data_IF_547406967813
#
_entry.id   IF_547406967813
#
_cell.length_a   1.000
_cell.length_b   1.000
_cell.length_c   1.000
_cell.angle_alpha   90.00
_cell.angle_beta   90.00
_cell.angle_gamma   90.00
#
_symmetry.space_group_name_H-M   'P 1'
#
loop_
_entity.id
_entity.type
_entity.pdbx_description
1 polymer ?
#
# COMPACT_ATOMS: atom_id res chain seq x y z
N UNK A 1 9.52 3.96 29.42
CA UNK A 1 8.32 2.63 29.39
C UNK A 1 8.22 2.23 28.80
N UNK A 2 9.14 1.19 28.73
CA UNK A 2 8.80 0.00 27.07
C UNK A 2 7.57 -0.73 27.71
N UNK A 3 6.61 -0.22 26.47
CA UNK A 3 5.23 -0.89 26.83
C UNK A 3 5.52 -2.67 26.21
N UNK A 4 5.68 -3.37 27.03
CA UNK A 4 5.59 -4.98 26.83
C UNK A 4 4.70 -5.45 25.44
N UNK A 5 5.07 -5.73 24.71
CA UNK A 5 3.96 -6.16 23.34
C UNK A 5 3.50 -6.91 23.66
N UNK A 6 2.22 -7.47 24.31
CA UNK A 6 1.66 -8.28 24.32
C UNK A 6 1.40 -9.06 23.58
N UNK A 7 1.82 -10.56 23.02
CA UNK A 7 1.54 -11.67 22.13
C UNK A 7 0.19 -12.16 21.96
N UNK A 8 -0.59 -12.05 20.82
CA UNK A 8 -2.08 -13.13 20.42
C UNK A 8 -2.73 -13.96 20.34
N UNK A 9 -1.10 -14.00 19.30
CA UNK A 9 -1.04 -15.25 18.16
C UNK A 9 0.28 -15.44 18.81
N UNK A 10 0.54 -17.01 18.81
CA UNK A 10 1.57 -18.01 18.95
C UNK A 10 1.63 -19.17 17.82
N UNK A 11 2.61 -19.97 17.87
CA UNK A 11 2.67 -21.21 17.18
C UNK A 11 2.41 -22.45 17.98
N UNK A 12 1.53 -23.05 17.44
CA UNK A 12 1.31 -24.26 18.27
C UNK A 12 1.48 -25.90 17.43
N UNK A 13 2.49 -26.85 17.34
CA UNK A 13 2.84 -28.06 16.74
C UNK A 13 2.96 -27.17 14.94
N UNK A 14 3.53 -25.93 14.98
CA UNK A 14 3.91 -25.36 13.44
C UNK A 14 1.72 -24.67 13.19
N UNK A 15 1.44 -24.67 13.20
CA UNK A 15 0.01 -23.87 13.33
C UNK A 15 -0.12 -22.40 14.18
N UNK A 16 -0.32 -21.91 13.50
CA UNK A 16 -0.79 -20.50 14.32
C UNK A 16 -2.01 -20.74 15.10
N UNK A 17 -1.95 -20.35 16.61
CA UNK A 17 -3.20 -20.35 17.46
C UNK A 17 -3.24 -19.23 18.44
N UNK A 18 -4.74 -18.18 18.45
CA UNK A 18 -5.09 -17.20 19.32
C UNK A 18 -4.98 -17.66 20.60
N UNK A 19 -4.87 -16.66 21.36
CA UNK A 19 -4.56 -16.90 23.11
C UNK A 19 -5.60 -17.61 23.21
N UNK A 20 -7.05 -17.03 23.16
CA UNK A 20 -8.40 -17.46 23.45
C UNK A 20 -8.50 -19.12 22.87
N UNK A 21 -7.92 -19.52 22.01
CA UNK A 21 -8.03 -20.88 21.39
C UNK A 21 -7.23 -22.11 22.48
N UNK A 22 -6.23 -21.67 22.82
CA UNK A 22 -5.27 -22.80 24.12
C UNK A 22 -5.85 -22.58 25.68
N UNK A 23 -5.68 -23.87 25.95
CA UNK A 23 -5.70 -24.10 27.34
C UNK A 23 -4.70 -22.69 28.31
N UNK A 24 -4.84 -22.25 29.40
CA UNK A 24 -4.24 -21.04 30.19
C UNK A 24 -3.13 -21.89 30.90
N UNK A 25 -2.20 -20.90 31.35
CA UNK A 25 -0.87 -21.45 31.83
C UNK A 25 0.40 -22.14 30.91
N UNK A 26 0.81 -22.86 31.69
CA UNK A 26 2.19 -24.06 30.77
C UNK A 26 1.71 -24.64 29.69
N UNK A 27 0.28 -25.35 29.85
CA UNK A 27 0.01 -26.21 29.13
C UNK A 27 -0.75 -25.99 28.16
N UNK A 28 -0.25 -24.60 27.46
CA UNK A 28 -0.96 -24.12 26.31
C UNK A 28 -0.04 -25.12 24.88
N UNK A 29 1.08 -24.81 25.29
CA UNK A 29 2.09 -25.81 24.42
C UNK A 29 2.54 -24.59 22.92
N UNK A 30 2.74 -24.03 23.63
CA UNK A 30 2.84 -22.49 22.18
C UNK A 30 4.35 -22.41 22.44
N UNK A 31 5.28 -21.59 21.39
CA UNK A 31 6.03 -20.87 20.80
C UNK A 31 6.09 -19.87 20.39
N UNK A 32 6.95 -19.07 21.19
CA UNK A 32 6.93 -17.25 20.29
C UNK A 32 7.51 -17.30 18.59
N UNK A 33 6.96 -17.04 17.77
CA UNK A 33 6.71 -17.39 16.35
C UNK A 33 8.13 -16.20 15.68
N UNK A 34 8.78 -15.64 17.11
CA UNK A 34 9.95 -14.64 16.55
C UNK A 34 11.57 -15.48 17.13
N UNK A 35 11.06 -15.81 18.27
CA UNK A 35 12.74 -16.49 18.80
C UNK A 35 12.19 -18.15 19.21
N UNK A 36 11.32 -18.64 19.11
CA UNK A 36 10.99 -19.72 19.27
C UNK A 36 10.81 -20.02 21.09
N UNK A 37 10.86 -19.45 21.61
CA UNK A 37 10.97 -19.83 22.84
C UNK A 37 9.23 -20.12 23.39
N UNK A 38 9.31 -20.94 24.94
CA UNK A 38 8.10 -21.35 25.24
C UNK A 38 7.59 -20.13 25.81
N UNK A 39 5.75 -20.34 25.51
CA UNK A 39 4.85 -19.43 26.05
C UNK A 39 4.17 -19.66 27.08
N UNK A 40 3.87 -19.30 28.42
CA UNK A 40 2.83 -19.07 29.20
C UNK A 40 1.27 -18.34 28.56
N UNK A 41 0.28 -18.71 27.85
CA UNK A 41 -0.59 -18.00 28.24
C UNK A 41 -1.77 -17.71 29.56
N UNK A 42 -1.45 -16.43 29.45
CA UNK A 42 -2.22 -15.66 30.58
C UNK A 42 -3.81 -15.11 30.19
N UNK A 43 -4.01 -15.91 30.87
CA UNK A 43 -5.89 -15.48 30.67
C UNK A 43 -6.36 -15.07 31.88
N UNK A 44 -5.79 -14.28 32.98
CA UNK A 44 -6.30 -13.56 33.71
C UNK A 44 -7.92 -12.73 33.78
N UNK A 45 -9.12 -13.00 34.74
CA UNK A 45 -10.29 -11.77 35.05
C UNK A 45 -10.15 -10.49 34.49
N UNK A 46 -8.91 -9.82 35.06
CA UNK A 46 -8.92 -8.57 35.18
C UNK A 46 -7.94 -7.73 34.02
N UNK A 47 -7.37 -8.40 33.84
CA UNK A 47 -6.24 -7.92 32.24
C UNK A 47 -6.56 -8.93 31.24
N UNK A 48 -6.28 -8.34 29.64
CA UNK A 48 -6.18 -8.56 28.60
C UNK A 48 -5.47 -9.92 28.62
N UNK A 49 -5.80 -11.04 27.76
CA UNK A 49 -5.13 -12.35 28.11
C UNK A 49 -4.32 -12.31 26.75
N UNK A 50 -2.83 -12.80 27.23
CA UNK A 50 -1.87 -12.39 26.14
C UNK A 50 -1.02 -13.55 26.53
N UNK A 51 -0.30 -14.09 25.32
CA UNK A 51 1.48 -14.80 25.83
C UNK A 51 2.20 -14.19 26.08
N UNK A 52 2.71 -15.04 26.90
CA UNK A 52 3.89 -14.49 27.92
C UNK A 52 5.63 -15.45 28.11
N UNK A 53 6.37 -14.81 27.84
CA UNK A 53 7.93 -15.49 27.58
C UNK A 53 8.21 -16.64 29.12
N UNK A 54 8.00 -17.68 28.66
CA UNK A 54 8.31 -18.47 30.15
C UNK A 54 9.75 -17.99 30.84
N UNK A 55 10.61 -17.64 29.95
CA UNK A 55 11.88 -17.06 30.61
C UNK A 55 11.72 -15.69 31.77
N UNK A 56 10.67 -15.00 31.24
CA UNK A 56 10.47 -13.71 31.41
C UNK A 56 11.17 -12.31 30.44
N UNK A 57 12.26 -12.82 29.68
CA UNK A 57 12.97 -12.00 28.95
C UNK A 57 11.66 -11.45 27.88
N UNK A 58 11.98 -10.56 27.71
CA UNK A 58 11.40 -9.60 26.60
C UNK A 58 11.96 -10.10 25.18
N UNK A 59 11.28 -10.28 24.18
CA UNK A 59 11.27 -10.38 23.01
C UNK A 59 10.99 -9.26 22.17
N UNK A 60 11.96 -8.45 21.70
CA UNK A 60 11.48 -7.11 20.92
C UNK A 60 10.60 -7.17 19.77
N UNK A 61 10.88 -7.97 18.80
CA UNK A 61 10.03 -8.34 17.75
C UNK A 61 8.53 -9.59 18.03
N UNK A 62 8.54 -10.11 18.81
CA UNK A 62 7.09 -10.91 19.37
C UNK A 62 6.13 -10.87 18.79
N UNK A 63 5.43 -9.35 19.27
CA UNK A 63 4.11 -9.19 18.43
C UNK A 63 4.13 -8.78 17.08
N UNK A 64 5.23 -7.85 16.54
CA UNK A 64 4.75 -7.98 15.23
C UNK A 64 5.17 -9.20 14.53
N UNK A 65 6.13 -10.49 14.49
CA UNK A 65 6.43 -11.26 14.33
C UNK A 65 4.74 -12.36 14.51
N UNK A 66 4.26 -12.34 15.17
CA UNK A 66 3.07 -13.26 15.66
C UNK A 66 1.79 -12.39 14.83
N UNK A 67 1.89 -11.39 14.62
CA UNK A 67 0.78 -10.30 13.57
C UNK A 67 1.18 -10.50 12.13
N UNK A 68 2.46 -10.49 11.71
CA UNK A 68 3.02 -11.28 10.37
C UNK A 68 2.50 -12.47 10.11
N UNK A 69 2.94 -13.35 10.68
CA UNK A 69 2.43 -14.54 10.90
C UNK A 69 1.27 -14.63 10.74
N UNK A 70 0.36 -14.56 11.78
CA UNK A 70 -0.59 -14.59 11.55
C UNK A 70 -1.75 -13.90 10.00
N UNK A 71 -1.24 -13.16 9.32
CA UNK A 71 -1.67 -12.04 8.78
C UNK A 71 -1.16 -13.29 7.33
N UNK A 72 0.03 -13.76 7.18
CA UNK A 72 0.52 -15.02 6.19
C UNK A 72 -0.31 -16.04 5.84
N UNK A 73 -0.34 -16.85 7.25
CA UNK A 73 -1.41 -18.04 7.51
C UNK A 73 -2.95 -17.42 7.07
N UNK A 74 -3.58 -16.73 7.16
CA UNK A 74 -4.85 -15.96 7.30
C UNK A 74 -4.96 -16.38 5.55
N UNK A 75 -3.90 -15.47 4.57
CA UNK A 75 -3.66 -15.08 2.95
C UNK A 75 -3.77 -16.60 2.71
N UNK A 76 -3.02 -17.04 3.06
CA UNK A 76 -2.46 -18.52 2.48
C UNK A 76 -3.28 -19.08 2.41
N UNK A 77 -4.40 -19.43 2.83
CA UNK A 77 -5.18 -20.28 3.41
C UNK A 77 -6.78 -19.92 2.56
N UNK A 78 -6.62 -18.71 2.44
CA UNK A 78 -7.48 -17.98 1.61
C UNK A 78 -8.36 -18.47 0.16
N UNK A 79 -9.37 -18.55 -0.24
CA UNK A 79 -9.42 -18.38 -1.80
C UNK A 79 -9.68 -17.38 -2.33
N UNK A 80 -9.97 -16.13 -1.57
CA UNK A 80 -10.48 -14.82 -2.23
C UNK A 80 -10.18 -13.85 -1.17
N UNK A 81 -9.87 -12.36 -1.99
CA UNK A 81 -9.94 -11.46 -0.99
C UNK A 81 -9.98 -10.03 -1.65
N UNK A 82 -10.28 -9.10 -1.27
CA UNK A 82 -10.69 -7.90 -1.58
C UNK A 82 -9.45 -7.06 -2.10
N UNK A 83 -9.07 -6.37 -2.72
CA UNK A 83 -8.35 -5.31 -3.50
C UNK A 83 -8.40 -4.44 -3.41
N UNK A 84 -7.59 -3.17 -3.00
CA UNK A 84 -7.96 -1.47 -3.02
C UNK A 84 -8.27 -1.37 -4.81
N UNK A 85 -8.69 -0.06 -4.25
CA UNK A 85 -9.30 0.60 -6.07
C UNK A 85 -7.52 1.33 -6.57
N UNK A 86 -7.66 0.82 -7.88
CA UNK A 86 -6.29 1.86 -8.75
C UNK A 86 -6.47 2.99 -8.83
N UNK A 87 -5.50 3.94 -8.78
CA UNK A 87 -5.61 5.07 -9.31
C UNK A 87 -4.55 5.69 -10.17
N UNK A 88 -4.10 6.30 -10.73
CA UNK A 88 -3.66 6.94 -11.62
C UNK A 88 -3.09 8.39 -10.91
N UNK A 89 -2.21 8.43 -10.11
CA UNK A 89 -2.15 9.70 -9.03
C UNK A 89 -1.02 10.91 -9.77
N UNK A 90 -1.28 12.15 -9.81
CA UNK A 90 -0.39 13.07 -9.85
C UNK A 90 0.35 14.01 -9.46
N UNK A 91 1.47 13.41 -8.42
CA UNK A 91 2.12 14.31 -7.60
C UNK A 91 2.66 15.51 -8.31
N UNK A 92 2.34 16.56 -6.87
CA UNK A 92 2.76 17.94 -7.22
C UNK A 92 2.13 18.54 -8.61
N UNK A 93 1.01 18.11 -8.76
CA UNK A 93 -0.21 18.77 -9.53
C UNK A 93 -1.46 19.09 -9.10
N UNK A 94 -2.29 20.09 -9.52
CA UNK A 94 -2.87 20.15 -9.09
C UNK A 94 -4.78 19.50 -9.74
N UNK A 95 -4.01 18.13 -10.85
CA UNK A 95 -4.70 17.41 -11.35
C UNK A 95 -5.37 16.21 -10.45
N UNK A 96 -6.76 15.85 -10.24
CA UNK A 96 -7.47 14.85 -9.44
C UNK A 96 -6.71 13.64 -9.92
N UNK A 97 -6.79 12.54 -8.89
CA UNK A 97 -6.39 11.45 -9.03
C UNK A 97 -7.58 10.38 -9.89
N UNK A 98 -7.46 10.15 -10.99
CA UNK A 98 -7.81 9.34 -11.48
C UNK A 98 -8.46 7.84 -11.42
N UNK A 99 -9.48 7.51 -11.28
CA UNK A 99 -9.76 6.13 -11.04
C UNK A 99 -9.94 5.34 -12.40
N UNK A 100 -8.99 4.25 -12.42
CA UNK A 100 -8.68 3.00 -13.10
C UNK A 100 -9.51 1.98 -12.64
N UNK A 101 -9.37 1.10 -11.54
CA UNK A 101 -10.42 0.27 -11.29
C UNK A 101 -10.55 0.39 -9.74
N UNK A 102 -11.88 0.05 -9.38
CA UNK A 102 -12.62 -0.29 -8.21
C UNK A 102 -12.33 -1.09 -7.10
N UNK A 103 -12.21 -1.31 -6.23
CA UNK A 103 -11.90 -2.26 -4.94
C UNK A 103 -12.63 -2.69 -5.74
N UNK A 104 -12.85 -4.12 -5.61
CA UNK A 104 -12.72 -5.54 -5.96
C UNK A 104 -12.09 -6.73 -4.95
N UNK A 105 -13.11 -7.87 -5.41
CA UNK A 105 -12.70 -9.18 -4.80
C UNK A 105 -12.06 -9.75 -5.81
N UNK A 106 -11.09 -10.44 -5.62
CA UNK A 106 -10.06 -11.66 -6.54
C UNK A 106 -10.38 -12.88 -5.97
N UNK A 107 -9.97 -13.88 -7.11
CA UNK A 107 -9.75 -15.23 -6.26
C UNK A 107 -8.41 -14.81 -5.86
N UNK A 108 -8.32 -16.09 -4.95
CA UNK A 108 -6.61 -16.12 -4.80
C UNK A 108 -6.02 -17.77 -5.65
N UNK A 109 -5.14 -17.81 -6.38
CA UNK A 109 -4.77 -19.50 -7.37
C UNK A 109 -3.48 -19.75 -6.72
N UNK A 110 -3.02 -18.98 -6.27
CA UNK A 110 -1.35 -19.28 -5.56
C UNK A 110 -1.16 -18.18 -4.87
N UNK A 111 -0.31 -18.71 -3.98
CA UNK A 111 -0.07 -17.94 -1.93
C UNK A 111 1.96 -18.33 -2.52
N UNK A 112 2.56 -18.00 -2.31
CA UNK A 112 4.01 -18.63 -1.57
C UNK A 112 4.14 -17.10 -0.72
N UNK A 113 4.83 -17.74 0.36
CA UNK A 113 5.03 -16.87 1.44
C UNK A 113 6.73 -16.38 1.52
N UNK A 114 7.02 -15.08 1.39
CA UNK A 114 8.79 -15.07 1.72
C UNK A 114 9.75 -15.49 1.02
N UNK A 115 9.15 -15.84 -0.38
CA UNK A 115 9.83 -16.22 -1.47
C UNK A 115 10.58 -14.90 -1.99
N UNK A 116 12.00 -15.68 -2.21
CA UNK A 116 12.93 -14.60 -2.78
C UNK A 116 13.12 -14.25 -4.23
N UNK A 117 12.25 -13.12 -4.55
CA UNK A 117 12.13 -12.15 -6.23
C UNK A 117 13.35 -11.34 -6.24
N UNK A 118 15.26 -12.19 -7.07
CA UNK A 118 16.19 -11.46 -7.21
C UNK A 118 16.73 -11.24 -5.59
N UNK A 119 17.01 -9.39 -5.51
CA UNK A 119 16.94 -8.97 -4.43
C UNK A 119 16.09 -8.75 -3.09
N UNK A 120 14.39 -8.61 -3.30
CA UNK A 120 13.66 -8.57 -2.60
C UNK A 120 13.26 -10.05 -1.88
N UNK A 121 12.72 -9.59 -0.90
CA UNK A 121 11.74 -10.80 -0.18
C UNK A 121 10.58 -10.36 0.38
N UNK A 122 9.24 -10.65 -0.68
CA UNK A 122 8.02 -10.15 0.05
C UNK A 122 7.60 -11.02 1.11
N UNK A 123 6.62 -10.45 2.29
CA UNK A 123 6.03 -11.09 2.76
C UNK A 123 5.10 -12.24 2.41
N UNK A 124 4.49 -11.63 1.33
CA UNK A 124 3.51 -12.83 0.21
C UNK A 124 3.43 -12.46 -0.99
N UNK A 125 2.97 -13.30 -2.12
CA UNK A 125 3.15 -13.56 -3.57
C UNK A 125 1.82 -13.92 -3.32
N UNK A 126 1.26 -13.78 -4.45
CA UNK A 126 -0.20 -13.49 -4.94
C UNK A 126 -0.69 -13.88 -6.21
N UNK A 127 -1.16 -14.89 -6.68
CA UNK A 127 -1.14 -14.95 -8.02
C UNK A 127 -2.83 -15.30 -8.06
N UNK A 128 -3.65 -14.53 -8.62
CA UNK A 128 -4.96 -14.26 -9.45
C UNK A 128 -5.05 -14.18 -10.30
N UNK A 129 -5.52 -15.30 -11.29
CA UNK A 129 -5.60 -15.03 -13.10
C UNK A 129 -4.58 -14.55 -13.65
N UNK A 130 -4.59 -13.73 -14.13
CA UNK A 130 -3.28 -13.08 -15.09
C UNK A 130 -2.61 -11.75 -14.39
N UNK A 131 -3.15 -11.94 -12.91
CA UNK A 131 -2.26 -10.84 -12.36
C UNK A 131 -1.22 -11.29 -11.17
N UNK A 132 -0.25 -10.74 -10.74
CA UNK A 132 0.93 -10.99 -10.18
C UNK A 132 1.64 -9.94 -9.60
N UNK A 133 1.10 -10.05 -8.11
CA UNK A 133 1.36 -8.90 -7.15
C UNK A 133 1.55 -9.18 -5.88
N UNK A 134 2.53 -8.06 -5.12
CA UNK A 134 3.64 -8.48 -3.43
C UNK A 134 2.19 -8.17 -2.44
N UNK A 135 2.37 -8.56 -1.47
CA UNK A 135 1.99 -7.89 -0.38
C UNK A 135 3.22 -7.61 0.57
N UNK A 136 2.64 -6.92 1.37
CA UNK A 136 4.02 -6.22 2.49
C UNK A 136 2.51 -6.05 3.73
N UNK A 137 2.97 -6.62 5.09
CA UNK A 137 2.48 -6.50 6.08
C UNK A 137 3.09 -5.58 6.80
N UNK A 138 2.77 -4.38 7.03
CA UNK A 138 3.28 -3.61 7.62
C UNK A 138 2.39 -3.30 9.21
N UNK A 139 3.24 -3.72 10.69
CA UNK A 139 3.02 -3.81 11.86
C UNK A 139 3.48 -2.26 12.33
N UNK A 140 4.77 -2.08 12.39
CA UNK A 140 5.74 -1.35 12.98
C UNK A 140 6.81 -0.55 12.06
N UNK A 141 6.93 -1.04 10.47
CA UNK A 141 7.45 -0.47 9.83
C UNK A 141 6.99 -0.60 8.25
N UNK A 142 6.66 0.41 8.08
CA UNK A 142 5.81 0.51 6.85
C UNK A 142 7.32 -0.17 5.46
N UNK A 143 6.75 -0.38 3.91
CA UNK A 143 7.47 -0.56 3.06
C UNK A 143 8.29 0.73 3.38
N UNK A 144 10.07 0.49 3.00
CA UNK A 144 11.03 1.93 3.11
C UNK A 144 11.26 2.12 1.41
N UNK A 145 12.03 3.68 1.61
CA UNK A 145 12.11 3.81 0.02
C UNK A 145 13.39 3.48 -0.84
N UNK A 146 14.24 2.31 0.25
CA UNK A 146 14.92 1.42 -1.03
C UNK A 146 13.56 0.35 -1.68
N UNK A 147 13.17 -0.37 -1.23
CA UNK A 147 12.39 -1.71 -1.06
C UNK A 147 11.48 -0.85 -2.31
N UNK A 148 10.72 0.26 -2.04
CA UNK A 148 9.85 0.75 -3.07
C UNK A 148 10.32 0.98 -4.45
N UNK A 149 11.80 1.75 -4.30
CA UNK A 149 12.48 2.13 -5.20
C UNK A 149 12.81 0.74 -6.46
N UNK A 150 13.43 -0.56 -5.43
CA UNK A 150 13.59 -1.76 -6.21
C UNK A 150 12.11 -2.25 -6.72
N UNK A 151 11.02 -2.17 -6.10
CA UNK A 151 9.52 -2.61 -6.62
C UNK A 151 9.29 -1.99 -8.37
N UNK A 152 9.57 -0.64 -7.75
CA UNK A 152 9.48 0.20 -8.91
C UNK A 152 9.87 -0.18 -10.25
N UNK A 153 11.25 -0.28 -10.10
CA UNK A 153 12.48 -0.59 -11.42
C UNK A 153 12.02 -2.11 -12.28
N UNK A 154 11.37 -3.06 -11.08
CA UNK A 154 10.84 -4.18 -11.31
C UNK A 154 9.44 -4.23 -11.93
N UNK A 155 9.12 -3.55 -11.77
CA UNK A 155 7.30 -2.83 -12.00
C UNK A 155 6.92 -4.12 -11.46
N UNK A 156 7.15 -4.14 -10.23
CA UNK A 156 5.91 -5.67 -9.89
C UNK A 156 5.11 -4.62 -8.49
N UNK A 157 3.54 -4.64 -9.01
CA UNK A 157 2.87 -4.20 -8.53
C UNK A 157 2.42 -4.87 -6.55
N UNK A 158 2.45 -4.14 -5.63
CA UNK A 158 2.45 -3.83 -4.40
C UNK A 158 1.44 -3.95 -3.68
N UNK A 159 0.79 -4.25 -3.05
CA UNK A 159 -0.06 -3.77 -1.72
C UNK A 159 0.58 -3.86 -0.77
N UNK A 160 0.62 -3.07 0.10
CA UNK A 160 0.78 -2.36 1.75
C UNK A 160 -0.68 -2.66 2.81
N UNK A 161 -0.41 -3.59 3.77
CA UNK A 161 -1.76 -3.82 4.42
C UNK A 161 -1.41 -3.28 5.68
N UNK A 162 -2.06 -2.08 5.97
CA UNK A 162 -1.34 -1.51 7.41
C UNK A 162 -2.16 -1.90 8.45
N UNK A 163 -1.16 -2.46 9.11
CA UNK A 163 -1.77 -3.21 10.75
C UNK A 163 -1.56 -2.00 11.93
N UNK A 164 -0.83 -1.06 11.80
CA UNK A 164 0.23 -0.41 12.77
C UNK A 164 -1.04 0.14 13.76
N UNK A 165 -2.43 0.57 13.35
CA UNK A 165 -3.09 0.84 13.85
C UNK A 165 -4.45 -0.18 14.97
N UNK A 166 -3.99 -1.06 14.74
CA UNK A 166 -5.49 -2.73 15.14
C UNK A 166 -5.27 -2.72 16.54
N UNK A 167 -6.28 -2.95 17.21
CA UNK A 167 -6.67 -3.04 18.59
C UNK A 167 -5.43 -4.28 18.54
N UNK A 168 -5.09 -4.33 19.74
CA UNK A 168 -4.17 -5.17 20.24
C UNK A 168 -4.95 -6.69 20.43
N UNK A 169 -5.75 -6.53 20.86
CA UNK A 169 -6.53 -7.78 21.19
C UNK A 169 -7.84 -8.15 20.15
N UNK A 170 -7.44 -7.98 18.97
CA UNK A 170 -8.19 -8.26 17.88
C UNK A 170 -7.89 -9.85 17.36
N UNK A 171 -9.03 -10.05 17.50
CA UNK A 171 -9.73 -11.75 17.37
C UNK A 171 -9.45 -12.08 15.99
N UNK A 172 -8.85 -13.36 15.48
CA UNK A 172 -8.80 -13.73 14.13
C UNK A 172 -10.02 -14.13 12.79
N UNK A 173 -11.17 -13.66 13.47
CA UNK A 173 -12.04 -13.29 12.70
C UNK A 173 -12.16 -12.02 12.37
N UNK A 174 -11.83 -10.69 13.23
CA UNK A 174 -11.55 -9.43 13.17
C UNK A 174 -10.51 -9.35 12.14
N UNK A 175 -9.63 -9.77 12.09
CA UNK A 175 -8.31 -9.98 11.56
C UNK A 175 -8.52 -10.36 10.04
N UNK A 176 -9.30 -11.47 10.00
CA UNK A 176 -9.77 -12.09 8.76
C UNK A 176 -10.24 -11.17 7.88
N UNK A 177 -11.32 -10.97 8.31
CA UNK A 177 -12.44 -9.46 8.03
C UNK A 177 -11.83 -8.65 7.30
N UNK A 178 -10.49 -7.93 7.97
CA UNK A 178 -9.27 -6.66 7.39
C UNK A 178 -8.85 -7.63 6.19
N UNK A 179 -8.32 -8.71 6.47
CA UNK A 179 -7.37 -8.82 5.44
C UNK A 179 -7.73 -9.44 4.12
N UNK A 180 -9.53 -10.28 3.70
CA UNK A 180 -9.86 -10.42 3.41
C UNK A 180 -11.01 -9.55 2.86
N UNK A 181 -11.66 -8.87 3.36
CA UNK A 181 -13.33 -8.48 3.11
C UNK A 181 -12.92 -7.01 3.01
N UNK A 182 -12.43 -6.03 3.43
CA UNK A 182 -11.94 -4.66 2.75
C UNK A 182 -10.92 -4.48 2.40
N UNK A 183 -10.69 -3.52 1.71
CA UNK A 183 -9.89 -2.41 1.41
C UNK A 183 -9.31 -1.54 2.54
N UNK A 184 -10.25 -0.99 3.52
CA UNK A 184 -9.60 0.53 4.00
C UNK A 184 -8.71 0.70 4.75
N UNK A 185 -7.58 -0.54 4.96
CA UNK A 185 -6.18 -0.68 5.55
C UNK A 185 -5.08 -0.92 4.12
N UNK A 186 -5.64 -1.24 3.02
CA UNK A 186 -4.94 -1.64 2.05
C UNK A 186 -4.38 -0.43 0.90
N UNK A 187 -3.07 -0.82 0.48
CA UNK A 187 -2.79 0.33 -0.26
C UNK A 187 -1.79 -0.01 -1.42
N UNK A 188 -2.04 0.43 -2.22
CA UNK A 188 -0.80 -0.19 -3.86
C UNK A 188 0.05 1.13 -3.44
N UNK A 189 1.27 0.76 -3.06
CA UNK A 189 2.55 1.12 -2.99
C UNK A 189 3.41 1.24 -4.51
N UNK A 190 3.00 0.43 -4.82
CA UNK A 190 3.49 0.58 -6.50
C UNK A 190 2.08 -0.59 -7.57
N UNK A 191 1.68 0.14 -8.58
CA UNK A 191 1.18 -0.70 -9.90
C UNK A 191 1.46 -0.11 -10.87
N UNK A 192 1.44 -1.68 -11.55
CA UNK A 192 1.99 -1.20 -13.18
C UNK A 192 1.03 -0.53 -14.11
N UNK A 193 -0.09 -0.91 -14.26
CA UNK A 193 -1.15 -0.26 -14.77
C UNK A 193 -1.20 1.05 -14.81
N UNK A 194 -1.60 1.49 -13.10
CA UNK A 194 -1.28 3.33 -13.17
C UNK A 194 0.04 3.95 -13.83
N UNK A 195 1.34 3.43 -13.06
CA UNK A 195 2.56 3.27 -13.64
C UNK A 195 2.50 4.20 -15.42
N UNK A 196 1.63 3.00 -16.38
CA UNK A 196 1.58 2.95 -17.82
C UNK A 196 0.78 4.14 -18.21
N UNK A 197 -0.35 4.14 -16.99
CA UNK A 197 -1.35 5.49 -17.22
C UNK A 197 -0.47 6.35 -17.06
N UNK A 198 0.55 6.82 -15.96
CA UNK A 198 0.56 7.95 -16.01
C UNK A 198 1.95 8.63 -17.07
N UNK A 199 2.54 7.51 -17.54
CA UNK A 199 3.71 7.38 -18.89
C UNK A 199 2.55 7.45 -20.12
N UNK A 200 1.64 7.33 -20.55
CA UNK A 200 0.69 7.65 -21.24
C UNK A 200 0.90 9.53 -21.41
N UNK A 201 -0.02 9.66 -20.27
CA UNK A 201 -0.24 11.29 -19.61
C UNK A 201 0.99 11.79 -19.85
N UNK A 202 1.89 11.39 -19.55
CA UNK A 202 3.52 12.22 -19.71
C UNK A 202 3.95 12.56 -20.93
N UNK A 203 3.92 11.55 -21.83
CA UNK A 203 3.97 11.46 -23.33
C UNK A 203 3.13 12.31 -24.24
N UNK A 204 1.53 12.35 -24.10
CA UNK A 204 0.70 12.97 -24.85
C UNK A 204 0.97 14.41 -24.17
N UNK A 205 1.43 15.16 -23.31
CA UNK A 205 1.88 15.97 -22.63
C UNK A 205 3.07 17.17 -23.46
N UNK A 206 2.69 18.57 -23.29
CA UNK A 206 3.78 19.51 -24.07
C UNK A 206 4.54 19.58 -22.57
N UNK A 207 5.53 19.74 -23.09
CA UNK A 207 6.69 20.73 -21.97
C UNK A 207 6.75 22.06 -22.10
N UNK A 208 5.86 22.79 -21.04
CA UNK A 208 5.71 24.31 -21.16
C UNK A 208 6.84 24.75 -20.29
N UNK A 209 7.75 25.76 -20.89
CA UNK A 209 8.92 25.94 -20.04
C UNK A 209 8.62 27.00 -19.32
N UNK A 210 9.23 27.26 -17.71
CA UNK A 210 8.63 28.47 -16.81
C UNK A 210 9.75 29.70 -17.24
N UNK A 211 9.07 30.35 -17.41
CA UNK A 211 9.89 32.10 -17.57
C UNK A 211 9.85 32.97 -16.48
N UNK A 212 10.88 33.39 -15.87
CA UNK A 212 10.35 34.44 -14.45
C UNK A 212 10.75 35.71 -14.98
N UNK A 213 9.71 36.14 -14.77
CA UNK A 213 9.39 37.48 -14.74
C UNK A 213 9.16 37.94 -13.65
N UNK A 214 10.14 38.86 -12.98
CA UNK A 214 9.97 39.43 -11.70
C UNK A 214 9.93 38.65 -10.92
N UNK A 215 9.14 38.44 -9.76
CA UNK A 215 9.01 37.67 -8.66
C UNK A 215 8.28 36.31 -8.89
N UNK A 216 7.72 36.13 -10.26
CA UNK A 216 6.68 35.50 -10.02
C UNK A 216 7.37 34.33 -11.91
N UNK A 217 6.74 32.82 -11.80
CA UNK A 217 7.29 32.20 -12.88
C UNK A 217 5.96 32.13 -13.28
N UNK A 218 6.18 32.10 -14.97
CA UNK A 218 5.08 32.48 -15.88
C UNK A 218 5.15 31.39 -16.88
N UNK A 219 4.06 30.79 -17.33
CA UNK A 219 4.29 29.46 -18.60
C UNK A 219 3.49 30.26 -19.77
N UNK A 220 3.90 31.09 -20.79
CA UNK A 220 3.90 31.26 -21.99
C UNK A 220 3.39 30.47 -23.10
N UNK A 221 2.23 31.16 -23.47
CA UNK A 221 1.34 29.99 -24.72
C UNK A 221 0.35 29.35 -24.03
N UNK A 222 -0.41 29.62 -22.78
CA UNK A 222 -1.51 28.56 -22.18
C UNK A 222 -2.22 28.34 -23.24
N UNK A 223 -2.50 26.75 -23.62
CA UNK A 223 -3.33 26.56 -24.71
C UNK A 223 -4.92 26.40 -24.05
N UNK A 224 -4.89 26.59 -22.81
CA UNK A 224 -6.59 26.87 -22.28
C UNK A 224 -6.87 28.91 -21.88
N UNK A 225 -5.45 29.19 -22.35
CA UNK A 225 -5.61 31.00 -22.63
C UNK A 225 -6.35 31.87 -21.55
N UNK A 226 -5.35 30.77 -20.05
CA UNK A 226 -6.47 31.74 -18.98
C UNK A 226 -6.14 32.72 -18.48
N UNK A 227 -4.70 33.73 -19.19
CA UNK A 227 -4.63 34.81 -18.77
C UNK A 227 -3.69 35.61 -20.51
N UNK A 228 -4.51 36.51 -20.82
CA UNK A 228 -3.86 37.38 -22.39
C UNK A 228 -3.05 38.23 -21.71
N UNK A 229 -2.48 38.61 -22.73
CA UNK A 229 -1.62 39.95 -22.44
C UNK A 229 -1.26 40.17 -24.06
N UNK A 230 -1.65 41.49 -25.07
CA UNK A 230 -1.28 41.78 -25.91
C UNK A 230 -1.07 40.69 -27.05
N UNK A 231 -2.54 40.24 -27.46
CA UNK A 231 -2.84 38.32 -27.81
C UNK A 231 -2.01 37.12 -27.91
N UNK A 232 -1.00 37.46 -26.86
CA UNK A 232 -0.32 36.19 -26.25
C UNK A 232 -1.31 35.70 -24.76
N UNK A 233 -1.73 34.67 -25.00
CA UNK A 233 -2.16 33.63 -24.01
C UNK A 233 -0.64 33.69 -23.06
N UNK A 234 -0.63 33.38 -21.42
CA UNK A 234 -0.18 32.98 -20.43
C UNK A 234 -0.72 32.42 -19.57
N UNK A 235 -0.10 32.10 -18.67
CA UNK A 235 -0.45 31.52 -17.06
C UNK A 235 0.39 31.44 -16.26
N UNK A 236 0.18 32.11 -14.75
CA UNK A 236 1.17 32.39 -14.00
C UNK A 236 0.89 31.04 -13.03
N UNK A 237 2.38 30.13 -12.93
CA UNK A 237 2.51 28.97 -12.51
C UNK A 237 1.99 28.73 -11.37
N UNK A 238 2.02 30.08 -10.15
CA UNK A 238 1.29 29.93 -8.89
C UNK A 238 0.24 29.56 -8.36
N UNK A 239 -0.86 30.93 -9.16
CA UNK A 239 -1.88 31.33 -9.51
C UNK A 239 -2.92 30.80 -10.57
N UNK A 240 -2.27 30.06 -11.45
CA UNK A 240 -3.57 29.11 -12.11
C UNK A 240 -2.44 27.93 -12.65
N UNK A 241 -1.52 27.48 -12.67
CA UNK A 241 -1.34 26.47 -12.78
C UNK A 241 -1.31 25.24 -11.88
N UNK A 242 -0.76 25.26 -10.65
CA UNK A 242 -1.08 24.53 -9.28
C UNK A 242 -2.33 24.21 -9.53
N UNK A 243 -2.91 24.57 -9.58
CA UNK A 243 -5.19 23.82 -9.43
C UNK A 243 -5.38 23.59 -10.60
N UNK A 244 -4.59 23.96 -11.84
CA UNK A 244 -5.74 23.39 -13.32
C UNK A 244 -5.43 22.05 -13.58
N UNK A 245 -6.42 21.58 -13.76
CA UNK A 245 -6.92 20.39 -14.36
C UNK A 245 -5.87 19.88 -16.01
N UNK A 246 -5.50 20.68 -16.26
CA UNK A 246 -4.49 19.95 -17.43
C UNK A 246 -3.11 20.24 -17.29
N UNK A 247 -2.52 20.52 -16.04
CA UNK A 247 -1.38 20.76 -15.36
C UNK A 247 -1.08 19.57 -14.28
N UNK A 248 -0.14 18.66 -15.11
CA UNK A 248 -0.15 17.46 -14.53
C UNK A 248 1.31 16.70 -13.67
N UNK A 249 2.35 17.83 -13.85
CA UNK A 249 3.53 17.51 -13.23
C UNK A 249 4.19 19.19 -13.38
N UNK A 250 4.54 19.57 -11.85
CA UNK A 250 5.50 20.14 -11.89
C UNK A 250 7.17 20.10 -12.06
N UNK A 251 8.28 20.13 -13.13
CA UNK A 251 9.16 19.62 -12.86
C UNK A 251 10.10 20.11 -12.58
N UNK A 252 11.03 20.12 -11.62
CA UNK A 252 12.18 20.79 -10.79
C UNK A 252 12.98 21.39 -12.30
N UNK A 253 12.95 21.14 -13.51
CA UNK A 253 13.88 21.11 -15.06
C UNK A 253 13.13 22.44 -15.11
N UNK A 254 12.31 23.50 -14.79
CA UNK A 254 12.16 24.36 -15.02
C UNK A 254 10.89 24.40 -16.30
N UNK A 255 10.40 23.19 -16.31
CA UNK A 255 9.10 23.34 -17.21
C UNK A 255 8.27 22.67 -16.69
N UNK A 256 6.71 22.68 -16.75
CA UNK A 256 5.40 21.74 -16.73
C UNK A 256 5.05 21.33 -17.66
N UNK A 257 4.40 20.01 -16.94
CA UNK A 257 3.13 19.39 -17.87
C UNK A 257 2.14 19.58 -18.02
N UNK A 258 1.61 20.08 -19.25
CA UNK A 258 0.45 20.61 -19.55
C UNK A 258 -0.36 19.46 -20.95
N UNK A 259 -1.46 18.66 -20.82
CA UNK A 259 -2.25 18.20 -21.84
C UNK A 259 -2.53 18.75 -22.13
N UNK A 260 -3.14 20.37 -22.22
CA UNK A 260 -4.04 21.54 -22.52
C UNK A 260 -5.67 21.16 -23.21
N UNK A 261 -6.39 21.32 -23.89
CA UNK A 261 -7.58 20.94 -24.00
C UNK A 261 -7.78 19.73 -24.83
N UNK A 262 -7.59 20.04 -25.72
CA UNK A 262 -7.01 18.33 -26.87
C UNK A 262 -7.05 17.12 -26.19
N UNK A 263 -6.26 16.95 -24.90
CA UNK A 263 -5.88 15.71 -24.20
C UNK A 263 -6.98 15.05 -23.53
N UNK A 264 -8.47 14.50 -24.24
CA UNK A 264 -9.34 13.77 -23.68
C UNK A 264 -8.53 12.44 -23.19
N UNK A 265 -8.04 12.33 -22.44
CA UNK A 265 -7.32 10.93 -21.18
C UNK A 265 -8.38 10.74 -20.67
N UNK A 266 -9.78 10.10 -20.82
CA UNK A 266 -10.77 9.39 -19.89
C UNK A 266 -10.54 8.34 -20.60
N UNK A 267 -10.27 7.24 -19.15
CA UNK A 267 -9.75 5.92 -19.67
C UNK A 267 -11.01 5.26 -19.85
N UNK A 268 -10.80 4.72 -21.33
CA UNK A 268 -11.98 4.17 -21.59
C UNK A 268 -12.84 3.07 -20.52
N UNK A 269 -14.32 3.02 -21.27
CA UNK A 269 -14.50 2.13 -20.26
C UNK A 269 -14.54 0.11 -20.90
N UNK A 270 -14.26 0.38 -21.76
CA UNK A 270 -13.57 -1.03 -22.55
C UNK A 270 -12.33 -1.19 -21.49
N UNK A 271 -11.12 -0.12 -21.82
CA UNK A 271 -10.08 -0.70 -20.60
C UNK A 271 -10.04 -0.68 -19.47
N UNK A 272 -11.65 -0.39 -18.66
CA UNK A 272 -11.73 -0.33 -17.14
C UNK A 272 -12.52 -2.36 -17.35
N UNK A 273 -12.80 -2.65 -18.21
CA UNK A 273 -13.04 -3.89 -17.97
C UNK A 273 -12.61 -4.60 -18.58
N UNK A 274 -11.50 -4.96 -19.21
CA UNK A 274 -10.57 -5.81 -19.24
C UNK A 274 -9.51 -5.82 -18.26
N UNK A 275 -9.42 -5.02 -17.36
CA UNK A 275 -8.60 -5.15 -16.16
C UNK A 275 -9.84 -5.83 -14.71
N UNK A 276 -11.17 -5.65 -15.18
CA UNK A 276 -12.10 -6.00 -13.58
C UNK A 276 -12.61 -7.65 -14.20
#
# INVERSE_FOLDING_TARGET
MTTHSKLIYALKDGNIVSIDDVPSGKECGCVCPACGDELIARKGQKRMHHFAHRSNEDCEYGYESSLHLAAKTILSRSEKMVIPPVYVEFPQSGKPKELISKERGIPIDDVKLEKRFDDIIPDIVVDSGDEHFFIEIYVTHPIDDEKLKKLKEKKISTIEIDLSKIKRDISVEELSDILLKSSDRKSWKYHAVSEKWYQQFEKASDKMPLTQRGLALHVDGCPIGIRNRKEKNYANFVDDCTGCEYCFSYAHEGYILCSGQEADFSISKEEQISNS
#
